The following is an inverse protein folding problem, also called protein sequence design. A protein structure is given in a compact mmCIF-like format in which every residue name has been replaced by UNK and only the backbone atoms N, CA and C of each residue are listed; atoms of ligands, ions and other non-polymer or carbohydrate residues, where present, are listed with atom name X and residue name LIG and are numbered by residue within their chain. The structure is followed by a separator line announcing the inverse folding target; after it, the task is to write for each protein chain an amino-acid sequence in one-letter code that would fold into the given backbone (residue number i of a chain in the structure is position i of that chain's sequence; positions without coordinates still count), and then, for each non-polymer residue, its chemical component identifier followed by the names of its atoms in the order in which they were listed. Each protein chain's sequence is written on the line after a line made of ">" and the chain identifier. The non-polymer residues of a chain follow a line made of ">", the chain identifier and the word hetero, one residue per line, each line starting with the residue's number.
data_IF_797114679572
#
_entry.id   IF_797114679572
#
_cell.length_a   1.000
_cell.length_b   1.000
_cell.length_c   1.000
_cell.angle_alpha   90.00
_cell.angle_beta   90.00
_cell.angle_gamma   90.00
#
_symmetry.space_group_name_H-M   'P 1'
#
loop_
_entity.id
_entity.type
_entity.pdbx_description
1 polymer ?
#
# COMPACT_ATOMS: atom_id res chain seq x y z
N UNK A 1 3.89 14.69 25.05
CA UNK A 1 2.79 14.07 25.05
C UNK A 1 3.04 13.83 23.29
N UNK A 2 2.96 12.49 23.02
CA UNK A 2 3.41 11.66 21.49
C UNK A 2 2.14 11.34 21.18
N UNK A 3 1.83 10.89 20.01
CA UNK A 3 0.89 10.79 19.42
C UNK A 3 1.04 9.24 19.19
N UNK A 4 -0.02 8.62 19.02
CA UNK A 4 -0.36 6.89 19.19
C UNK A 4 -0.10 6.52 17.33
N UNK A 5 1.38 5.49 17.19
CA UNK A 5 1.40 5.27 16.19
C UNK A 5 0.49 4.13 15.78
N UNK A 6 -0.18 4.24 14.41
CA UNK A 6 -1.16 3.16 14.03
C UNK A 6 -1.23 2.86 12.89
N UNK A 7 -0.92 1.94 12.12
CA UNK A 7 -0.48 0.93 10.67
C UNK A 7 -1.10 -0.15 10.85
N UNK A 8 -1.54 -0.41 9.28
CA UNK A 8 -2.11 -2.11 9.10
C UNK A 8 -1.18 -2.92 9.64
N UNK A 9 -2.69 -4.04 10.31
CA UNK A 9 -1.83 -4.63 11.17
C UNK A 9 -0.89 -5.86 10.60
N UNK A 10 -0.32 -6.29 9.70
CA UNK A 10 0.71 -7.04 8.69
C UNK A 10 2.14 -5.58 8.88
N UNK A 11 1.98 -4.28 9.27
CA UNK A 11 3.37 -3.59 9.30
C UNK A 11 4.13 -4.56 9.76
N UNK A 12 5.21 -4.61 8.92
CA UNK A 12 6.51 -5.24 9.80
C UNK A 12 7.77 -4.04 9.91
N UNK A 13 7.26 -3.66 10.94
CA UNK A 13 8.50 -2.37 11.66
C UNK A 13 8.82 -2.86 12.85
N UNK A 14 10.44 -1.92 13.22
CA UNK A 14 11.06 -1.67 14.42
C UNK A 14 11.22 -1.20 15.69
N UNK A 15 9.65 -0.74 15.84
CA UNK A 15 9.64 0.27 16.82
C UNK A 15 7.34 -0.09 17.30
N UNK A 16 7.31 0.24 18.19
CA UNK A 16 5.91 0.06 18.91
C UNK A 16 4.97 0.69 18.12
N UNK A 17 3.82 0.17 18.03
CA UNK A 17 3.05 0.45 17.03
C UNK A 17 1.47 -0.25 17.33
N UNK A 18 0.07 0.63 17.22
CA UNK A 18 -1.01 -0.34 17.40
C UNK A 18 -1.58 -0.91 16.13
N UNK A 19 -1.67 -2.08 15.50
CA UNK A 19 -2.37 -2.28 14.66
C UNK A 19 -3.61 -1.85 14.12
N UNK A 20 -4.25 -1.89 13.20
CA UNK A 20 -5.13 -1.52 12.48
C UNK A 20 -6.04 -2.69 11.52
N UNK A 21 -6.65 -3.23 11.90
CA UNK A 21 -7.17 -4.79 11.14
C UNK A 21 -8.33 -4.20 10.52
N UNK A 22 -8.33 -4.95 9.69
CA UNK A 22 -10.22 -4.55 8.68
C UNK A 22 -11.29 -4.75 9.35
N UNK A 23 -12.13 -3.25 9.00
CA UNK A 23 -13.55 -2.96 9.69
C UNK A 23 -13.17 -2.25 11.31
N UNK A 24 -12.09 -2.08 11.76
CA UNK A 24 -11.68 -1.47 12.84
C UNK A 24 -12.08 -0.25 13.07
N UNK A 25 -12.49 0.44 14.21
CA UNK A 25 -13.17 1.81 13.96
C UNK A 25 -11.96 2.68 15.08
N UNK A 26 -11.46 3.99 14.59
CA UNK A 26 -10.83 4.97 15.58
C UNK A 26 -11.47 5.91 15.09
N UNK A 27 -11.94 6.28 16.25
CA UNK A 27 -12.33 7.46 16.62
C UNK A 27 -11.67 8.99 17.74
N UNK A 28 -11.63 9.65 17.09
CA UNK A 28 -10.74 11.35 16.53
C UNK A 28 -11.66 12.48 16.58
N UNK A 29 -11.87 12.94 18.27
CA UNK A 29 -12.51 13.59 18.38
C UNK A 29 -14.25 13.37 18.17
N UNK A 30 -14.70 14.15 17.31
CA UNK A 30 -16.10 13.81 17.03
C UNK A 30 -16.27 13.11 15.66
N UNK A 31 -15.03 12.63 14.85
CA UNK A 31 -14.79 11.59 13.98
C UNK A 31 -14.27 10.10 14.15
N UNK A 32 -15.60 9.89 13.14
CA UNK A 32 -15.50 8.15 13.46
C UNK A 32 -14.80 7.84 11.54
N UNK A 33 -13.56 6.92 12.09
CA UNK A 33 -12.57 6.60 11.11
C UNK A 33 -12.79 4.94 10.43
N UNK A 34 -13.32 4.33 10.26
CA UNK A 34 -13.11 2.96 9.47
C UNK A 34 -11.82 2.53 8.57
N UNK A 35 -11.56 1.47 9.29
CA UNK A 35 -10.17 0.70 8.15
C UNK A 35 -11.06 -0.40 7.53
N UNK A 36 -10.09 -0.17 6.52
CA UNK A 36 -10.21 -1.09 5.17
C UNK A 36 -9.34 -1.47 4.18
N UNK A 37 -8.92 -2.40 4.82
CA UNK A 37 -7.53 -3.44 4.53
C UNK A 37 -7.58 -3.23 2.83
N UNK A 38 -6.52 -2.97 2.02
CA UNK A 38 -6.88 -3.20 0.60
C UNK A 38 -5.48 -3.16 0.62
N UNK A 39 -4.86 -4.24 0.60
CA UNK A 39 -3.42 -4.87 0.02
C UNK A 39 -3.49 -4.81 -1.50
N UNK A 40 -2.23 -4.66 -2.00
CA UNK A 40 -2.12 -4.62 -3.67
C UNK A 40 -0.48 -4.14 -3.71
N UNK A 41 -0.71 -2.75 -3.07
CA UNK A 41 0.80 -1.56 -3.48
C UNK A 41 1.82 -2.05 -2.46
N UNK A 42 1.18 -1.94 -0.99
CA UNK A 42 1.85 -3.26 -0.38
C UNK A 42 0.81 -4.11 0.62
N UNK A 43 1.36 -5.07 1.29
CA UNK A 43 0.76 -5.92 2.08
C UNK A 43 0.05 -5.82 3.47
N UNK A 44 0.40 -4.95 3.92
CA UNK A 44 -0.38 -4.26 4.88
C UNK A 44 -1.28 -2.88 4.20
N UNK A 45 -0.92 -2.23 3.53
CA UNK A 45 -1.75 -0.88 3.53
C UNK A 45 -3.20 -1.18 3.35
N UNK A 46 -3.93 0.34 3.92
CA UNK A 46 -5.29 0.25 4.44
C UNK A 46 -5.54 1.75 3.52
N UNK A 47 -7.01 1.39 3.73
CA UNK A 47 -7.55 3.06 3.42
C UNK A 47 -8.71 3.31 4.93
N UNK A 48 -8.44 4.78 4.66
CA UNK A 48 -9.54 4.73 6.11
C UNK A 48 -10.14 5.81 5.89
N UNK A 49 -11.62 5.34 5.92
CA UNK A 49 -13.16 6.00 5.59
C UNK A 49 -13.51 6.88 6.67
N UNK A 50 -13.65 8.12 6.33
CA UNK A 50 -13.98 8.94 7.68
C UNK A 50 -15.65 9.49 7.42
N UNK A 51 -16.03 9.50 8.41
CA UNK A 51 -17.35 9.24 8.61
C UNK A 51 -18.64 8.92 7.56
N UNK A 52 -17.94 8.30 6.56
CA UNK A 52 -18.43 7.54 5.76
C UNK A 52 -18.74 8.05 4.50
N UNK A 53 -17.94 9.33 4.66
CA UNK A 53 -18.21 11.04 3.51
C UNK A 53 -16.86 10.54 2.75
N UNK A 54 -15.27 10.55 3.10
CA UNK A 54 -14.19 10.55 2.09
C UNK A 54 -13.81 9.47 2.67
N UNK A 55 -12.79 8.89 1.83
CA UNK A 55 -11.80 8.19 1.86
C UNK A 55 -10.10 8.74 1.83
N UNK A 56 -9.53 8.33 2.59
CA UNK A 56 -7.59 8.39 2.21
C UNK A 56 -7.65 7.25 1.75
N UNK A 57 -7.37 7.02 0.42
CA UNK A 57 -6.73 5.79 -0.54
C UNK A 57 -5.53 5.31 -0.48
N UNK A 58 -5.04 6.21 0.23
CA UNK A 58 -3.28 6.19 0.09
C UNK A 58 -2.99 5.78 -1.26
N UNK A 59 -2.20 4.65 -1.71
CA UNK A 59 -1.62 4.03 -2.76
C UNK A 59 -2.21 2.82 -3.09
N UNK A 60 -3.42 2.94 -2.95
CA UNK A 60 -4.44 2.14 -3.52
C UNK A 60 -5.03 2.19 -4.97
N UNK A 61 -5.95 3.32 -4.64
CA UNK A 61 -6.43 4.21 -5.88
C UNK A 61 -5.77 5.44 -5.83
N UNK A 62 -5.75 6.14 -6.63
CA UNK A 62 -5.27 7.61 -7.22
C UNK A 62 -6.58 8.23 -8.34
N UNK A 63 -6.24 9.23 -8.64
CA UNK A 63 -7.06 10.22 -9.51
C UNK A 63 -6.54 9.76 -10.53
N UNK A 64 -7.86 8.62 -11.21
CA UNK A 64 -7.43 8.36 -12.94
C UNK A 64 -6.33 7.07 -12.89
N UNK A 65 -5.51 6.34 -12.19
CA UNK A 65 -5.01 5.37 -11.97
C UNK A 65 -4.86 4.65 -10.72
N UNK A 66 -4.21 3.77 -10.18
CA UNK A 66 -4.07 2.78 -9.07
C UNK A 66 -2.96 2.62 -8.76
N UNK A 67 -2.76 1.75 -7.39
CA UNK A 67 -1.49 2.06 -6.96
C UNK A 67 -0.48 0.88 -8.08
N UNK A 68 0.78 1.08 -7.77
CA UNK A 68 1.58 -0.29 -8.83
C UNK A 68 2.09 -1.20 -7.73
N UNK A 69 2.52 -2.46 -7.90
CA UNK A 69 2.51 -3.64 -7.35
C UNK A 69 3.87 -4.24 -7.08
N UNK A 70 4.88 -3.64 -7.71
CA UNK A 70 6.34 -4.12 -8.04
C UNK A 70 7.15 -3.19 -6.89
N UNK A 71 6.44 -1.94 -6.51
CA UNK A 71 7.34 -1.14 -5.28
C UNK A 71 7.80 -2.01 -4.45
N UNK A 72 7.14 -2.62 -3.80
CA UNK A 72 7.64 -3.29 -2.42
C UNK A 72 8.98 -4.41 -2.52
N UNK A 73 9.29 -4.59 -3.36
CA UNK A 73 10.73 -5.78 -3.56
C UNK A 73 11.86 -5.61 -4.91
N UNK A 74 12.55 -5.98 -5.02
CA UNK A 74 13.86 -6.01 -5.71
C UNK A 74 13.82 -7.99 -6.14
N UNK A 75 14.15 -7.83 -7.37
CA UNK A 75 14.03 -8.95 -8.48
C UNK A 75 13.17 -9.98 -7.63
N UNK A 76 11.43 -9.53 -8.12
CA UNK A 76 9.93 -10.35 -7.90
C UNK A 76 10.02 -11.21 -9.42
N UNK A 77 9.83 -12.19 -8.74
CA UNK A 77 9.42 -13.26 -9.65
C UNK A 77 7.60 -13.14 -10.27
N UNK A 78 7.20 -13.36 -11.50
CA UNK A 78 6.02 -12.84 -12.19
C UNK A 78 4.99 -13.19 -11.09
N UNK A 79 4.71 -14.28 -10.73
CA UNK A 79 4.52 -15.19 -9.74
C UNK A 79 4.06 -14.12 -8.76
N UNK A 80 4.58 -13.88 -7.67
CA UNK A 80 4.33 -12.80 -6.74
C UNK A 80 3.77 -11.42 -7.09
N UNK A 81 4.27 -11.08 -8.81
CA UNK A 81 4.12 -10.05 -8.99
C UNK A 81 1.80 -10.00 -9.43
N UNK A 82 1.93 -11.18 -9.76
CA UNK A 82 0.36 -11.73 -10.13
C UNK A 82 -0.54 -12.10 -8.81
N UNK A 83 0.46 -11.98 -8.15
CA UNK A 83 -0.75 -11.87 -6.38
C UNK A 83 -1.00 -10.61 -6.31
N UNK A 84 0.07 -10.14 -5.67
CA UNK A 84 -0.20 -8.55 -5.87
C UNK A 84 -1.16 -8.12 -6.28
N UNK A 85 -1.15 -7.97 -7.73
CA UNK A 85 -2.15 -8.01 -8.90
C UNK A 85 -3.66 -8.19 -8.40
N UNK A 86 -3.59 -10.04 -8.31
CA UNK A 86 -5.22 -10.25 -7.47
C UNK A 86 -5.51 -9.37 -6.51
N UNK A 87 -4.63 -9.02 -5.15
CA UNK A 87 -5.00 -8.34 -4.01
C UNK A 87 -5.18 -7.32 -4.31
N UNK A 88 -4.92 -6.36 -5.39
CA UNK A 88 -5.29 -4.70 -5.56
C UNK A 88 -6.57 -4.91 -6.22
N UNK A 89 -6.73 -5.61 -7.22
CA UNK A 89 -8.19 -5.92 -8.00
C UNK A 89 -8.89 -6.29 -6.66
N UNK A 90 -8.96 -6.91 -5.76
CA UNK A 90 -10.03 -7.28 -4.97
C UNK A 90 -10.12 -5.80 -3.76
N UNK A 91 -9.12 -5.26 -3.61
CA UNK A 91 -9.02 -4.21 -2.95
C UNK A 91 -10.15 -3.30 -3.39
N UNK A 92 -9.72 -3.02 -4.83
CA UNK A 92 -10.63 -1.62 -5.49
C UNK A 92 -11.85 -2.15 -6.04
N UNK A 93 -11.65 -3.00 -6.22
CA UNK A 93 -13.71 -3.89 -6.11
C UNK A 93 -14.30 -3.53 -4.86
N UNK A 94 -14.05 -3.51 -4.01
CA UNK A 94 -14.41 -3.49 -2.61
C UNK A 94 -14.45 -2.39 -2.13
N UNK A 95 -13.23 -1.37 -2.57
CA UNK A 95 -13.74 0.43 -2.82
C UNK A 95 -14.73 0.82 -3.17
N UNK A 96 -14.84 0.41 -4.54
CA UNK A 96 -16.22 0.69 -5.47
C UNK A 96 -17.36 0.04 -5.19
N UNK A 97 -17.42 -0.75 -4.00
CA UNK A 97 -19.16 -0.26 -3.25
C UNK A 97 -19.18 0.36 -2.06
N UNK A 98 -18.52 1.63 -2.03
CA UNK A 98 -18.85 3.05 -0.97
C UNK A 98 -19.79 3.08 -2.15
N UNK A 99 -20.56 4.54 -1.44
CA UNK A 99 -20.96 5.74 -2.46
C UNK A 99 -20.41 6.01 -3.63
N UNK A 100 -21.01 6.11 -4.26
CA UNK A 100 -20.72 7.10 -5.91
C UNK A 100 -20.37 8.28 -5.21
N UNK A 101 -20.76 9.21 -4.07
CA UNK A 101 -20.01 10.41 -3.52
C UNK A 101 -19.47 10.23 -2.68
N UNK A 102 -19.22 9.17 -1.79
CA UNK A 102 -17.85 9.04 -1.89
C UNK A 102 -16.35 9.87 -1.65
N UNK A 103 -15.54 10.62 -1.53
CA UNK A 103 -14.45 11.41 -1.83
C UNK A 103 -13.42 10.82 -1.67
N UNK A 104 -12.65 10.62 -2.97
CA UNK A 104 -11.26 10.21 -2.66
C UNK A 104 -10.22 10.66 -2.41
N UNK A 105 -9.41 10.90 -1.71
CA UNK A 105 -8.09 11.17 -0.92
C UNK A 105 -6.88 10.59 -1.49
N UNK A 106 -6.03 10.51 -2.56
CA UNK A 106 -4.84 9.60 -2.68
C UNK A 106 -3.44 10.01 -2.26
N UNK A 107 -2.87 9.16 -1.71
CA UNK A 107 -0.85 9.48 -0.86
C UNK A 107 -0.75 10.35 -2.15
N UNK A 108 -0.50 10.28 -3.67
CA UNK A 108 -0.08 10.89 -4.11
C UNK A 108 -1.00 11.27 -5.63
N UNK A 109 -0.21 12.18 -6.55
CA UNK A 109 -0.92 12.86 -7.58
C UNK A 109 -0.12 12.74 -8.58
N UNK A 110 -0.80 13.58 -9.61
CA UNK A 110 0.36 13.89 -11.04
C UNK A 110 1.53 14.24 -10.50
N UNK A 111 2.77 13.41 -11.35
CA UNK A 111 4.10 13.52 -11.71
C UNK A 111 4.78 12.26 -10.39
N UNK A 112 4.12 11.84 -9.53
CA UNK A 112 4.48 10.61 -8.41
C UNK A 112 4.91 9.29 -9.41
N UNK A 113 5.69 8.47 -9.14
CA UNK A 113 6.13 7.18 -9.57
C UNK A 113 5.43 6.61 -9.23
N UNK A 114 4.56 6.29 -8.24
CA UNK A 114 3.57 5.48 -7.16
C UNK A 114 2.43 4.86 -7.97
N UNK A 115 1.99 6.40 -9.36
CA UNK A 115 0.80 6.05 -10.18
C UNK A 115 1.75 6.08 -12.06
N UNK A 116 1.54 5.36 -12.40
CA UNK A 116 1.80 5.42 -13.79
C UNK A 116 1.26 6.69 -15.06
N UNK A 117 -0.59 7.48 -15.15
CA UNK A 117 -1.07 8.22 -15.33
C UNK A 117 -1.99 9.29 -14.66
N UNK A 118 -1.49 9.24 -13.26
CA UNK A 118 -2.59 10.34 -12.82
C UNK A 118 -3.16 11.77 -13.30
N UNK A 119 -4.36 11.98 -13.52
CA UNK A 119 -4.82 13.10 -13.57
C UNK A 119 -4.16 14.38 -12.78
N UNK A 120 -4.68 15.44 -13.21
CA UNK A 120 -3.95 17.06 -12.76
C UNK A 120 -4.92 17.25 -11.24
N UNK A 121 -6.14 16.47 -11.18
CA UNK A 121 -6.48 16.74 -10.61
C UNK A 121 -6.59 16.29 -8.65
N UNK A 122 -6.10 16.67 -7.83
CA UNK A 122 -6.33 16.30 -6.03
C UNK A 122 -7.04 15.46 -5.82
N UNK A 123 -8.26 15.40 -5.90
CA UNK A 123 -9.78 14.73 -5.50
C UNK A 123 -10.71 14.55 -6.52
N UNK A 124 -10.98 13.15 -6.06
CA UNK A 124 -11.95 12.34 -7.30
C UNK A 124 -13.54 12.19 -5.92
N UNK A 125 -14.36 11.24 -6.35
CA UNK A 125 -15.26 10.47 -6.52
C UNK A 125 -15.10 9.36 -6.62
N UNK A 126 -15.50 8.08 -5.96
CA UNK A 126 -15.86 6.71 -5.97
C UNK A 126 -16.46 6.44 -7.44
N UNK A 127 -17.72 7.46 -7.49
CA UNK A 127 -18.54 7.46 -8.93
C UNK A 127 -17.70 7.65 -9.80
N UNK A 128 -16.70 8.93 -10.15
CA UNK A 128 -15.85 9.45 -10.59
C UNK A 128 -14.93 8.38 -11.52
N UNK A 129 -14.26 7.86 -10.50
CA UNK A 129 -13.29 6.67 -10.84
C UNK A 129 -13.83 5.40 -11.32
N UNK A 130 -14.88 5.15 -10.99
CA UNK A 130 -15.62 4.14 -11.57
C UNK A 130 -16.26 3.83 -13.12
N UNK A 131 -16.14 5.42 -13.56
CA UNK A 131 -16.67 5.57 -14.93
C UNK A 131 -15.41 6.21 -15.84
N UNK A 132 -14.01 6.71 -15.23
CA UNK A 132 -13.36 7.44 -15.99
C UNK A 132 -11.86 6.20 -15.83
N UNK A 133 -11.61 5.91 -14.52
CA UNK A 133 -10.39 4.67 -14.36
C UNK A 133 -10.12 3.89 -14.78
N UNK A 134 -9.09 3.91 -16.38
CA UNK A 134 -9.19 3.07 -17.01
C UNK A 134 -9.17 1.23 -16.55
N UNK A 135 -8.15 1.62 -15.14
CA UNK A 135 -7.93 0.26 -14.92
C UNK A 135 -9.12 -0.40 -13.89
N UNK A 136 -10.24 0.22 -13.32
CA UNK A 136 -11.43 -0.12 -12.58
C UNK A 136 -12.26 -0.65 -13.92
N UNK A 137 -11.92 -0.73 -14.92
CA UNK A 137 -12.65 -1.03 -16.44
C UNK A 137 -12.33 -2.52 -16.90
N UNK A 138 -11.39 -2.96 -16.12
CA UNK A 138 -10.49 -4.12 -16.69
C UNK A 138 -10.84 -5.41 -15.61
N UNK A 139 -11.28 -6.69 -16.97
CA UNK A 139 -10.79 -7.85 -16.02
C UNK A 139 -9.75 -8.05 -14.81
N UNK A 140 -10.17 -9.32 -14.39
CA UNK A 140 -8.73 -9.44 -13.54
C UNK A 140 -7.88 -10.08 -14.47
N UNK A 141 -8.10 -10.32 -15.77
CA UNK A 141 -6.40 -10.92 -16.27
C UNK A 141 -5.66 -9.81 -17.05
N UNK A 142 -6.72 -8.79 -17.58
CA UNK A 142 -6.73 -7.39 -18.23
C UNK A 142 -6.09 -6.98 -16.93
N UNK A 143 -6.11 -6.74 -15.73
CA UNK A 143 -5.52 -5.87 -14.75
C UNK A 143 -4.26 -6.51 -14.45
N UNK A 144 -4.12 -7.57 -14.23
CA UNK A 144 -2.51 -8.09 -14.27
C UNK A 144 -2.02 -7.74 -15.77
N UNK A 145 -2.51 -7.92 -16.54
CA UNK A 145 -1.48 -7.73 -17.61
C UNK A 145 -1.48 -5.98 -17.78
N UNK A 146 -2.27 -5.66 -17.26
CA UNK A 146 -1.72 -3.87 -17.12
C UNK A 146 -1.13 -3.21 -15.74
N UNK A 147 -0.89 -4.19 -14.64
CA UNK A 147 -0.21 -4.13 -13.40
C UNK A 147 1.54 -4.47 -14.02
N UNK A 148 1.70 -5.37 -14.76
CA UNK A 148 3.09 -5.85 -15.33
C UNK A 148 3.14 -5.41 -16.20
N UNK A 149 2.96 -4.15 -17.02
CA UNK A 149 3.14 -3.79 -18.22
C UNK A 149 3.99 -2.42 -18.32
N UNK A 150 4.61 -2.10 -18.72
CA UNK A 150 5.91 -1.17 -18.12
C UNK A 150 6.21 -0.53 -17.17
N UNK A 151 7.00 -1.32 -16.21
CA UNK A 151 7.67 -1.00 -14.83
C UNK A 151 8.55 0.51 -14.66
N UNK A 152 7.96 0.91 -14.76
CA UNK A 152 9.10 2.62 -13.99
C UNK A 152 10.09 2.24 -13.34
N UNK A 153 11.41 3.12 -13.13
CA UNK A 153 12.83 2.62 -12.53
C UNK A 153 12.11 2.69 -11.56
N UNK A 154 12.44 2.08 -10.21
CA UNK A 154 12.48 2.66 -8.48
C UNK A 154 12.78 4.06 -8.43
N UNK A 155 12.24 4.73 -8.00
CA UNK A 155 13.10 6.28 -7.12
C UNK A 155 14.60 5.87 -6.37
N UNK A 156 15.11 7.16 -6.77
CA UNK A 156 16.25 6.99 -6.32
C UNK A 156 16.77 6.52 -4.58
N UNK A 157 15.89 6.86 -4.13
CA UNK A 157 15.79 7.11 -2.25
C UNK A 157 15.00 6.19 -2.01
N UNK A 158 14.29 5.19 -2.80
CA UNK A 158 13.55 4.26 -2.37
C UNK A 158 13.52 3.18 -1.14
N UNK A 159 14.75 2.57 -1.32
CA UNK A 159 15.82 1.77 -0.50
C UNK A 159 16.15 2.51 1.07
N UNK A 160 16.23 3.40 1.01
CA UNK A 160 16.66 4.61 2.00
C UNK A 160 15.33 5.15 3.14
N UNK A 161 14.45 4.94 1.91
CA UNK A 161 12.74 5.99 2.20
C UNK A 161 12.13 4.53 3.12
N UNK A 162 12.27 3.67 2.55
CA UNK A 162 11.70 1.82 2.92
C UNK A 162 12.21 1.76 4.22
N UNK A 163 13.80 1.42 4.52
CA UNK A 163 14.40 1.33 5.49
C UNK A 163 14.30 2.30 6.67
N UNK A 164 13.93 3.68 6.58
CA UNK A 164 13.50 4.63 7.34
C UNK A 164 11.91 4.44 7.97
N UNK A 165 11.29 4.05 7.01
CA UNK A 165 10.01 3.87 7.53
C UNK A 165 9.78 2.64 7.95
N UNK A 166 10.22 2.11 8.18
CA UNK A 166 10.70 0.24 8.89
C UNK A 166 11.28 0.18 10.07
N UNK A 167 12.03 1.62 10.45
CA UNK A 167 12.66 1.70 11.62
C UNK A 167 14.01 1.58 11.56
N UNK A 168 14.59 0.73 10.60
CA UNK A 168 15.39 0.05 10.22
C UNK A 168 16.86 0.93 10.09
N UNK A 169 16.84 2.58 10.83
CA UNK A 169 17.65 3.51 10.53
C UNK A 169 19.05 3.87 11.39
N UNK A 170 19.95 2.86 10.53
CA UNK A 170 21.20 2.88 11.41
C UNK A 170 22.69 2.71 10.34
N UNK A 171 22.16 2.54 9.07
CA UNK A 171 23.46 2.46 7.78
C UNK A 171 23.21 3.25 7.22
N UNK A 172 24.39 3.73 7.00
CA UNK A 172 24.59 4.80 5.82
C UNK A 172 23.86 4.33 4.24
N UNK A 173 23.45 5.71 3.43
CA UNK A 173 23.19 5.68 2.33
C UNK A 173 24.52 4.83 1.14
N UNK A 174 23.78 3.66 0.49
CA UNK A 174 24.58 3.39 -0.55
C UNK A 174 25.15 1.78 -0.36
N UNK A 175 23.84 0.90 0.55
CA UNK A 175 24.43 -0.45 0.56
C UNK A 175 23.23 -1.36 0.36
N UNK A 176 23.31 -2.15 -0.81
CA UNK A 176 22.42 -2.75 -1.21
C UNK A 176 21.73 -3.97 0.05
N UNK A 177 20.35 -3.56 0.37
CA UNK A 177 19.80 -4.29 1.41
C UNK A 177 19.96 -6.21 0.89
N UNK A 178 20.67 -6.97 1.25
CA UNK A 178 20.37 -8.18 1.60
C UNK A 178 19.35 -8.38 1.99
N UNK A 179 18.04 -8.69 1.54
CA UNK A 179 16.87 -9.36 2.34
C UNK A 179 17.02 -10.80 2.24
N UNK A 180 17.70 -11.38 3.93
CA UNK A 180 17.28 -12.68 4.32
C UNK A 180 16.34 -12.85 5.12
N UNK A 181 15.95 -14.20 4.20
CA UNK A 181 14.90 -15.10 4.69
C UNK A 181 15.09 -15.08 6.42
N UNK A 182 13.86 -15.12 6.95
CA UNK A 182 13.82 -15.27 8.47
C UNK A 182 13.21 -16.87 8.46
N UNK A 183 14.23 -17.21 9.68
CA UNK A 183 13.78 -18.90 9.92
C UNK A 183 14.66 -20.22 9.71
N UNK A 184 15.27 -19.89 10.42
CA UNK A 184 15.11 -21.28 11.75
C UNK A 184 15.72 -21.14 12.90
N UNK A 185 15.26 -20.86 13.78
CA UNK A 185 15.66 -21.64 15.52
C UNK A 185 16.39 -22.69 15.29
N UNK A 186 17.88 -22.85 16.05
CA UNK A 186 17.52 -23.95 17.01
C UNK A 186 19.20 -23.48 17.68
N UNK A 187 19.18 -23.58 18.87
CA UNK A 187 20.15 -23.03 20.04
C UNK A 187 20.85 -24.71 19.94
N UNK A 188 21.90 -24.74 20.28
CA UNK A 188 22.93 -25.82 21.12
C UNK A 188 23.80 -24.86 21.25
N UNK A 189 23.87 -25.10 22.79
CA UNK A 189 24.55 -25.93 23.86
C UNK A 189 26.09 -25.69 23.32
N UNK A 190 26.58 -24.66 23.99
CA UNK A 190 27.67 -25.40 24.74
C UNK A 190 28.48 -26.37 25.53
N UNK A 191 29.51 -27.21 24.82
CA UNK A 191 30.24 -28.19 25.93
C UNK A 191 31.48 -28.60 24.60
N UNK A 192 32.82 -28.56 25.19
CA UNK A 192 34.07 -29.67 25.14
C UNK A 192 34.16 -29.71 23.52
N UNK A 193 35.65 -29.80 23.41
CA UNK A 193 37.13 -29.30 23.86
C UNK A 193 37.87 -27.89 23.42
#
# INVERSE_FOLDING_TARGET
>A
MGATLRLGAGADVDFDHNPLSDGDVVEIGNRRIRVIHTPGHTTEHVCLLVDDWFALTGDTLFVGDVGRVDLALHDVDDDELRIRAKRLYGSLHRLLRLSAETEVYPGHYAGSSCGRGMDGKTISTIGREKRTNRALSLDLEDFIDFQLAEVPPLPADFDHIKRTNLGFSDAPVGTEARYGRGGDGRGADNLVE
#
